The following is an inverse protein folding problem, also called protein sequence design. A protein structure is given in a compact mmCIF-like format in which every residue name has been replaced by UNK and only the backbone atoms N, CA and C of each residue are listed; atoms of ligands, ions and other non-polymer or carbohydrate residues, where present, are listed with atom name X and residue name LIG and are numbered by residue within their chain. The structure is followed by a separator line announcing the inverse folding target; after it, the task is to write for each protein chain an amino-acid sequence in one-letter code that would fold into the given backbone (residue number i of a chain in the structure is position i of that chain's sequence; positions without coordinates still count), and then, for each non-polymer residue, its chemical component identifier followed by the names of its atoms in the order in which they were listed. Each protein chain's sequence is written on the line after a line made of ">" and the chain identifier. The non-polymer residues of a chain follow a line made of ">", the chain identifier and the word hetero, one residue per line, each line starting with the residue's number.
data_IF_874621549262
#
_entry.id   IF_874621549262
#
_cell.length_a   1.000
_cell.length_b   1.000
_cell.length_c   1.000
_cell.angle_alpha   90.00
_cell.angle_beta   90.00
_cell.angle_gamma   90.00
#
_symmetry.space_group_name_H-M   'P 1'
#
loop_
_entity.id
_entity.type
_entity.pdbx_description
1 polymer ?
#
# COMPACT_ATOMS: atom_id res chain seq x y z
N UNK A 1 -8.61 13.46 6.43
CA UNK A 1 -8.00 12.46 5.73
C UNK A 1 -7.35 11.70 6.93
N UNK A 2 -7.10 12.22 8.25
CA UNK A 2 -6.55 11.16 9.18
C UNK A 2 -7.92 9.99 9.33
N UNK A 3 -8.94 10.13 9.44
CA UNK A 3 -9.66 8.84 9.74
C UNK A 3 -9.84 8.10 8.37
N UNK A 4 -9.59 9.04 7.43
CA UNK A 4 -9.37 7.83 6.53
C UNK A 4 -8.24 6.83 6.33
N UNK A 5 -7.00 7.40 6.76
CA UNK A 5 -5.90 7.05 6.49
C UNK A 5 -6.33 5.78 7.84
N UNK A 6 -6.82 6.11 9.13
CA UNK A 6 -6.83 5.03 10.38
C UNK A 6 -7.77 3.80 9.44
N UNK A 7 -8.89 4.27 9.12
CA UNK A 7 -9.76 2.97 8.37
C UNK A 7 -9.11 2.43 7.43
N UNK A 8 -8.29 2.99 6.61
CA UNK A 8 -7.58 2.37 5.38
C UNK A 8 -6.57 1.39 6.07
N UNK A 9 -5.64 1.84 7.04
CA UNK A 9 -5.28 0.67 7.52
C UNK A 9 -5.04 -0.48 8.31
N UNK A 10 -6.26 0.10 9.01
CA UNK A 10 -7.24 -1.09 9.63
C UNK A 10 -7.63 -2.18 8.63
N UNK A 11 -8.54 -1.62 7.56
CA UNK A 11 -8.81 -2.49 6.97
C UNK A 11 -7.54 -3.49 5.92
N UNK A 12 -6.48 -2.67 5.75
CA UNK A 12 -5.66 -3.54 5.26
C UNK A 12 -4.82 -4.20 6.22
N UNK A 13 -5.28 -3.66 7.16
CA UNK A 13 -4.32 -5.39 8.64
C UNK A 13 -5.64 -6.56 8.24
N UNK A 14 -6.79 -5.99 7.90
CA UNK A 14 -7.98 -7.04 8.01
C UNK A 14 -7.20 -7.61 6.28
N UNK A 15 -7.03 -7.32 5.37
CA UNK A 15 -6.76 -7.92 4.12
C UNK A 15 -5.58 -8.28 3.96
N UNK A 16 -5.00 -8.04 4.87
CA UNK A 16 -3.55 -8.79 5.15
C UNK A 16 -3.62 -9.87 5.49
N UNK A 17 -4.20 -10.17 6.62
CA UNK A 17 -5.15 -11.48 7.42
C UNK A 17 -6.06 -12.36 6.62
N UNK A 18 -6.55 -11.90 5.83
CA UNK A 18 -7.43 -12.48 5.05
C UNK A 18 -6.60 -13.76 3.67
N UNK A 19 -5.59 -12.43 2.63
CA UNK A 19 -5.21 -12.52 2.26
C UNK A 19 -3.60 -13.91 2.42
N UNK A 20 -3.32 -13.51 3.40
CA UNK A 20 -2.56 -15.48 4.78
C UNK A 20 -3.07 -16.31 4.34
N UNK A 21 -4.75 -16.08 4.49
CA UNK A 21 -5.48 -17.43 4.94
C UNK A 21 -6.02 -18.04 3.18
N UNK A 22 -6.19 -16.67 2.03
CA UNK A 22 -6.27 -17.12 1.24
C UNK A 22 -5.04 -18.30 0.37
N UNK A 23 -3.66 -17.98 1.18
CA UNK A 23 -2.70 -18.64 0.62
C UNK A 23 -2.42 -19.65 1.29
N UNK A 24 -2.96 -19.86 2.41
CA UNK A 24 -3.01 -20.88 3.32
C UNK A 24 -4.45 -22.30 2.73
N UNK A 25 -5.15 -21.93 2.49
CA UNK A 25 -6.05 -22.83 1.68
C UNK A 25 -6.21 -22.65 0.01
N UNK A 26 -5.20 -21.87 -0.28
CA UNK A 26 -4.78 -22.16 -1.91
C UNK A 26 -4.85 -23.85 -2.42
N UNK A 27 -5.16 -24.48 -3.80
CA UNK A 27 -5.02 -25.21 -4.55
C UNK A 27 -4.21 -24.99 -5.89
N UNK A 28 -3.67 -25.81 -5.72
CA UNK A 28 -2.28 -26.50 -5.23
C UNK A 28 -1.96 -25.53 -4.02
N UNK A 29 -1.40 -25.99 -3.11
CA UNK A 29 -0.66 -25.23 -1.81
C UNK A 29 0.57 -24.31 -2.38
N UNK A 30 0.29 -22.87 -1.45
CA UNK A 30 1.43 -21.74 -2.89
C UNK A 30 2.70 -22.30 -2.85
N UNK A 31 3.25 -23.40 -1.67
CA UNK A 31 4.76 -23.80 -1.54
C UNK A 31 4.61 -24.59 -2.54
N UNK A 32 4.06 -25.30 -3.62
CA UNK A 32 4.62 -26.22 -4.49
C UNK A 32 3.94 -25.53 -6.04
N UNK A 33 3.59 -24.67 -5.91
CA UNK A 33 4.25 -23.60 -7.22
C UNK A 33 5.27 -23.44 -7.47
N UNK A 34 5.20 -22.68 -8.70
CA UNK A 34 6.29 -22.29 -9.62
C UNK A 34 6.98 -21.31 -8.36
N UNK A 35 8.16 -20.87 -8.52
CA UNK A 35 8.91 -20.20 -8.00
C UNK A 35 8.32 -18.44 -8.79
N UNK A 36 8.68 -18.28 -9.44
CA UNK A 36 7.87 -17.09 -9.88
C UNK A 36 6.28 -16.87 -9.20
N UNK A 37 5.45 -17.49 -8.83
CA UNK A 37 4.00 -17.63 -8.82
C UNK A 37 3.79 -17.24 -7.23
N UNK A 38 4.75 -18.69 -6.41
CA UNK A 38 4.68 -18.38 -5.10
C UNK A 38 5.36 -17.02 -4.75
N UNK A 39 6.48 -16.47 -5.26
CA UNK A 39 7.40 -15.02 -5.28
C UNK A 39 5.90 -13.91 -5.11
N UNK A 40 5.15 -13.82 -5.88
CA UNK A 40 4.12 -13.12 -6.42
C UNK A 40 3.11 -13.34 -5.06
N UNK A 41 2.59 -14.23 -4.67
CA UNK A 41 1.36 -14.15 -3.71
C UNK A 41 2.51 -13.66 -2.34
N UNK A 42 3.96 -13.73 -2.10
CA UNK A 42 4.13 -13.46 -1.05
C UNK A 42 4.89 -11.99 -1.08
N UNK A 43 5.22 -11.67 -1.81
CA UNK A 43 5.46 -9.99 -2.16
C UNK A 43 4.15 -8.87 -1.93
N UNK A 44 3.36 -9.73 -2.76
CA UNK A 44 2.00 -9.10 -2.11
C UNK A 44 1.47 -8.77 -1.34
N UNK A 45 1.51 -10.32 -0.14
CA UNK A 45 0.55 -10.24 0.63
C UNK A 45 1.78 -9.16 1.73
N UNK A 46 2.75 -9.13 1.55
CA UNK A 46 4.06 -8.39 2.46
C UNK A 46 3.77 -6.94 2.08
N UNK A 47 3.30 -6.40 0.84
CA UNK A 47 3.31 -5.16 0.47
C UNK A 47 2.02 -4.34 1.08
N UNK A 48 1.31 -5.60 1.04
CA UNK A 48 -0.37 -4.78 2.03
C UNK A 48 -0.20 -4.54 3.01
N UNK A 49 0.38 -5.25 4.08
CA UNK A 49 1.04 -5.02 5.19
C UNK A 49 1.84 -3.43 5.06
N UNK A 50 3.34 -3.13 4.64
CA UNK A 50 3.65 -2.28 4.45
C UNK A 50 2.99 -0.97 4.43
N UNK A 51 1.38 -1.02 3.15
CA UNK A 51 0.46 -0.10 3.09
C UNK A 51 -0.35 0.05 4.27
N UNK A 52 -0.62 -0.87 4.74
CA UNK A 52 -1.94 -1.05 5.92
C UNK A 52 -0.77 -0.11 7.09
N UNK A 53 0.30 -0.16 7.21
CA UNK A 53 1.48 0.42 8.22
C UNK A 53 1.51 1.90 8.28
N UNK A 54 2.05 2.46 6.86
CA UNK A 54 2.05 3.57 6.41
C UNK A 54 0.89 4.31 6.37
N UNK A 55 -0.64 3.47 6.57
CA UNK A 55 -1.89 4.28 6.35
C UNK A 55 -2.16 4.52 7.75
N UNK A 56 -1.75 3.66 8.92
CA UNK A 56 -1.33 3.59 10.27
C UNK A 56 -1.02 4.77 10.67
N UNK A 57 -0.07 4.72 10.30
CA UNK A 57 1.08 5.99 11.06
C UNK A 57 0.68 7.31 10.29
N UNK A 58 0.37 7.33 9.35
CA UNK A 58 -0.35 8.66 8.89
C UNK A 58 -1.78 8.88 9.20
N UNK A 59 -2.81 7.97 9.68
CA UNK A 59 -3.80 7.99 10.66
C UNK A 59 -4.03 8.19 11.80
N UNK A 60 -2.21 8.01 12.86
CA UNK A 60 -2.18 8.27 13.68
C UNK A 60 -1.22 9.79 14.09
N UNK A 61 -0.74 9.93 13.13
CA UNK A 61 0.57 11.58 13.46
C UNK A 61 0.37 12.28 11.83
N UNK A 62 -0.46 11.99 11.43
CA UNK A 62 -1.08 13.45 9.99
C UNK A 62 -1.46 14.34 10.77
N UNK A 63 -0.55 15.56 10.46
CA UNK A 63 -1.08 16.92 10.93
C UNK A 63 -1.11 17.55 9.54
N UNK A 64 -2.35 17.78 8.68
CA UNK A 64 -2.03 18.64 7.74
C UNK A 64 -2.04 20.14 7.77
N UNK A 65 -0.86 20.83 6.61
CA UNK A 65 -1.13 22.48 7.12
C UNK A 65 -2.29 22.78 6.76
N UNK A 66 -2.45 24.23 7.61
CA UNK A 66 -3.59 25.18 7.24
C UNK A 66 -3.57 25.42 5.87
N UNK A 67 -2.49 25.85 5.31
CA UNK A 67 -2.80 26.32 4.18
C UNK A 67 -1.73 26.05 3.02
N UNK A 68 -1.64 26.78 1.65
CA UNK A 68 -0.45 26.95 0.88
C UNK A 68 -0.26 25.08 -0.15
N UNK A 69 0.48 25.45 -0.94
CA UNK A 69 1.20 24.38 -1.66
C UNK A 69 1.72 23.08 -0.99
N UNK A 70 1.85 22.72 0.51
CA UNK A 70 2.49 22.14 1.73
C UNK A 70 1.56 21.51 1.61
N UNK A 71 -0.09 22.34 2.03
CA UNK A 71 -1.88 21.27 2.32
C UNK A 71 -1.79 20.63 1.19
N UNK A 72 -1.78 20.90 -0.22
CA UNK A 72 -1.81 20.23 -1.56
C UNK A 72 -1.10 19.02 -1.65
N UNK A 73 0.58 19.57 -1.25
CA UNK A 73 1.36 18.40 -1.64
C UNK A 73 0.99 17.22 -0.43
N UNK A 74 0.33 17.26 0.87
CA UNK A 74 0.42 16.48 1.64
C UNK A 74 -1.49 15.41 1.53
N UNK A 75 -2.27 16.10 0.73
CA UNK A 75 -3.16 15.96 -0.03
C UNK A 75 -3.24 14.57 -1.05
N UNK A 76 -2.25 15.91 -1.66
CA UNK A 76 -2.15 14.33 -2.81
C UNK A 76 -1.04 13.04 -2.25
N UNK A 77 -0.15 13.44 -1.71
CA UNK A 77 0.69 12.28 -1.35
C UNK A 77 -0.80 11.08 -0.42
N UNK A 78 -1.50 11.80 0.41
CA UNK A 78 -2.32 10.90 1.08
C UNK A 78 -3.56 10.22 0.31
N UNK A 79 -3.57 10.66 -0.74
CA UNK A 79 -4.61 10.15 -1.89
C UNK A 79 -3.68 8.99 -2.60
N UNK A 80 -2.49 9.66 -3.30
CA UNK A 80 -1.80 8.09 -3.47
C UNK A 80 -1.42 6.86 -2.80
N UNK A 81 -1.69 7.20 -1.62
CA UNK A 81 -1.17 6.03 -0.33
C UNK A 81 -2.44 5.51 -0.10
N UNK A 82 -3.49 6.05 -0.04
CA UNK A 82 -4.56 5.48 -0.17
C UNK A 82 -4.93 4.40 -1.55
N UNK A 83 -4.80 5.08 -2.42
CA UNK A 83 -5.05 4.55 -3.71
C UNK A 83 -3.87 3.20 -3.62
N UNK A 84 -2.49 3.32 -3.53
CA UNK A 84 -1.53 1.98 -3.68
C UNK A 84 -1.98 1.13 -2.64
N UNK A 85 -2.95 1.56 -1.87
CA UNK A 85 -3.70 -0.04 -0.98
C UNK A 85 -4.71 -0.62 -1.75
N UNK A 86 -5.53 0.00 -1.88
CA UNK A 86 -6.71 -0.84 -3.18
C UNK A 86 -5.85 -1.28 -4.37
N UNK A 87 -4.80 -0.49 -5.37
CA UNK A 87 -4.34 -1.31 -6.42
C UNK A 87 -3.55 -2.48 -5.87
N UNK A 88 -2.56 -2.61 -4.63
CA UNK A 88 -2.17 -3.63 -4.12
C UNK A 88 -2.86 -4.54 -3.41
N UNK A 89 -4.01 -4.82 -3.28
CA UNK A 89 -4.74 -5.62 -2.73
C UNK A 89 -5.58 -6.44 -3.79
N UNK A 90 -5.75 -5.45 -5.60
CA UNK A 90 -6.09 -5.55 -6.38
C UNK A 90 -5.12 -7.46 -7.47
N UNK A 91 -3.92 -6.44 -6.85
CA UNK A 91 -3.03 -7.29 -7.44
C UNK A 91 -2.78 -8.57 -6.73
N UNK A 92 -2.73 -8.61 -5.81
CA UNK A 92 -2.97 -9.77 -4.72
C UNK A 92 -3.74 -10.73 -5.39
N UNK A 93 -5.05 -10.08 -5.97
CA UNK A 93 -6.33 -11.25 -6.65
C UNK A 93 -6.06 -11.68 -8.01
N UNK A 94 -5.03 -10.62 -8.65
CA UNK A 94 -5.22 -11.04 -10.52
C UNK A 94 -3.71 -11.27 -10.82
N UNK A 95 -2.84 -10.61 -10.32
CA UNK A 95 -1.24 -11.24 -10.94
C UNK A 95 -0.74 -12.92 -10.27
N UNK A 96 -1.00 -13.15 -9.31
CA UNK A 96 -0.33 -14.56 -9.04
C UNK A 96 -0.55 -15.40 -10.33
N UNK A 97 -1.74 -15.53 -10.70
CA UNK A 97 -2.20 -17.07 -11.52
C UNK A 97 -1.24 -16.31 -13.04
N UNK A 98 -0.53 -15.21 -13.63
CA UNK A 98 -0.30 -14.88 -14.52
C UNK A 98 1.56 -15.20 -14.43
N UNK A 99 2.00 -15.47 -13.33
CA UNK A 99 3.66 -15.29 -12.87
C UNK A 99 4.35 -14.44 -13.68
N UNK A 100 5.69 -14.19 -13.62
CA UNK A 100 6.14 -13.20 -13.03
C UNK A 100 6.17 -12.35 -14.47
N UNK A 101 6.03 -12.99 -15.97
CA UNK A 101 5.71 -12.94 -17.28
C UNK A 101 4.45 -11.52 -17.31
N UNK A 102 3.82 -12.28 -16.53
CA UNK A 102 2.49 -11.28 -16.10
C UNK A 102 2.32 -10.26 -15.20
N UNK A 103 3.30 -9.42 -15.21
CA UNK A 103 3.39 -8.19 -14.42
C UNK A 103 2.43 -6.89 -15.23
N UNK A 104 1.63 -6.79 -14.42
CA UNK A 104 0.66 -5.78 -15.04
C UNK A 104 1.45 -4.63 -14.70
N UNK A 105 1.29 -3.50 -15.52
CA UNK A 105 1.57 -2.23 -15.79
C UNK A 105 0.97 -1.43 -13.84
N UNK A 106 0.15 -2.26 -13.51
CA UNK A 106 -0.89 -1.74 -12.13
C UNK A 106 0.17 -2.06 -11.14
N UNK A 107 1.45 -3.56 -11.37
CA UNK A 107 2.06 -3.44 -10.56
C UNK A 107 3.04 -2.40 -9.80
N UNK A 108 3.73 -1.89 -11.45
CA UNK A 108 4.28 -0.59 -11.36
C UNK A 108 3.64 0.62 -10.31
N UNK A 109 2.56 0.95 -11.13
CA UNK A 109 1.82 2.24 -10.35
C UNK A 109 1.53 2.05 -8.53
N UNK A 110 1.13 0.63 -7.99
CA UNK A 110 1.15 0.94 -7.10
C UNK A 110 2.15 1.24 -5.81
N UNK A 111 3.69 0.57 -6.42
CA UNK A 111 5.04 1.08 -5.77
C UNK A 111 4.93 2.34 -6.22
N UNK A 112 5.22 2.87 -7.25
CA UNK A 112 5.28 4.60 -7.73
C UNK A 112 4.16 5.49 -6.48
N UNK A 113 3.16 4.93 -6.23
CA UNK A 113 1.85 5.84 -5.63
C UNK A 113 2.65 5.77 -4.31
N UNK A 114 2.77 4.39 -3.63
CA UNK A 114 2.99 4.15 -2.42
C UNK A 114 4.37 5.89 -2.30
N UNK A 115 5.66 5.10 -2.94
CA UNK A 115 6.89 5.89 -2.57
C UNK A 115 6.41 7.08 -3.14
N UNK A 116 5.63 8.04 -3.74
CA UNK A 116 5.56 9.11 -4.54
C UNK A 116 4.70 9.72 -3.57
N UNK A 117 3.93 9.07 -2.52
CA UNK A 117 2.63 9.57 -1.52
C UNK A 117 3.67 9.83 -0.69
N UNK A 118 4.24 8.75 -0.08
CA UNK A 118 5.29 8.84 0.69
C UNK A 118 6.30 10.14 0.77
N UNK A 119 7.05 10.68 -0.26
CA UNK A 119 7.98 11.42 -0.79
C UNK A 119 7.34 12.94 -0.68
N UNK A 120 5.77 13.28 -1.11
CA UNK A 120 5.21 14.32 -1.46
C UNK A 120 4.66 14.26 0.37
N UNK A 121 4.81 13.63 1.64
CA UNK A 121 4.49 13.70 2.63
C UNK A 121 6.01 14.52 3.43
N UNK A 122 6.85 13.82 3.02
CA UNK A 122 8.64 14.20 3.26
C UNK A 122 8.87 15.41 2.93
N UNK A 123 8.23 15.67 1.90
CA UNK A 123 8.62 16.82 1.05
C UNK A 123 8.12 18.33 1.62
N UNK A 124 6.69 17.84 2.39
CA UNK A 124 5.75 18.94 3.09
C UNK A 124 5.70 19.61 3.73
N UNK A 125 7.02 18.21 5.10
CA UNK A 125 7.26 18.37 6.29
C UNK A 125 8.64 18.82 6.42
N UNK A 126 9.37 18.70 5.42
CA UNK A 126 10.61 19.32 5.81
C UNK A 126 10.59 20.71 5.38
N UNK A 127 11.80 21.40 6.45
CA UNK A 127 11.44 23.00 6.76
C UNK A 127 10.35 23.65 7.87
N UNK A 128 9.69 22.27 8.65
CA UNK A 128 9.03 22.67 9.81
C UNK A 128 9.91 22.89 10.84
N UNK A 129 10.50 23.79 11.10
CA UNK A 129 10.99 23.60 12.60
C UNK A 129 10.60 23.28 13.35
N UNK A 130 10.83 22.73 15.05
CA UNK A 130 9.96 23.26 16.20
C UNK A 130 9.37 24.63 16.45
N UNK A 131 8.40 25.08 16.00
CA UNK A 131 7.83 26.33 17.16
C UNK A 131 7.32 25.84 18.79
#
# INVERSE_FOLDING_TARGET
>A
MRKLHLAAGLLGILVFVLSGQAMRLHKPPVRSLADGQRMMFLSRHIYILGSALVNLTLGLYLRLENRGWRRNLQVAGSLLILLSLVLLTLAFVDEPGAGIAGRSLQSAFDWFALLLGGLAHFFANVGTGPN
#
